data_IF_882399043626
#
_entry.id   IF_882399043626
#
_cell.length_a   1.000
_cell.length_b   1.000
_cell.length_c   1.000
_cell.angle_alpha   90.00
_cell.angle_beta   90.00
_cell.angle_gamma   90.00
#
_symmetry.space_group_name_H-M   'P 1'
#
loop_
_entity.id
_entity.type
_entity.pdbx_description
1 polymer ?
#
# COMPACT_ATOMS: atom_id res chain seq x y z
N UNK A 1 -31.16 5.36 8.71
CA UNK A 1 -29.94 4.93 9.12
C UNK A 1 -28.86 5.68 7.94
N UNK A 2 -28.41 6.54 7.94
CA UNK A 2 -27.16 6.77 6.99
C UNK A 2 -25.80 6.56 7.23
N UNK A 3 -25.40 5.17 6.13
CA UNK A 3 -24.64 5.29 4.94
C UNK A 3 -24.56 3.77 4.99
N UNK A 4 -25.47 3.21 4.20
CA UNK A 4 -25.92 2.06 3.07
C UNK A 4 -25.37 2.28 2.10
N UNK A 5 -24.16 3.13 1.98
CA UNK A 5 -23.08 3.55 0.47
C UNK A 5 -23.52 1.83 -0.17
N UNK A 6 -24.32 2.24 -1.02
CA UNK A 6 -23.97 0.76 -2.53
C UNK A 6 -22.91 1.73 -3.02
N UNK A 7 -21.69 1.15 -2.54
CA UNK A 7 -20.80 0.81 -2.93
C UNK A 7 -20.11 -0.73 -4.12
N UNK A 8 -20.23 -0.61 -5.13
CA UNK A 8 -19.84 -1.47 -6.08
C UNK A 8 -18.47 -2.15 -5.41
N UNK A 9 -18.56 -2.79 -4.45
CA UNK A 9 -17.24 -3.02 -3.48
C UNK A 9 -17.03 -4.46 -3.52
N UNK A 10 -15.42 -4.38 -4.14
CA UNK A 10 -14.58 -4.71 -4.63
C UNK A 10 -13.79 -4.93 -4.00
N UNK A 11 -14.13 -4.17 -2.97
CA UNK A 11 -13.32 -3.92 -1.69
C UNK A 11 -14.51 -4.10 0.06
N UNK A 12 -13.87 -5.20 0.65
CA UNK A 12 -14.22 -4.69 2.04
C UNK A 12 -13.58 -4.52 2.70
N UNK A 13 -13.96 -3.78 4.07
CA UNK A 13 -13.06 -3.43 5.16
C UNK A 13 -12.71 -5.00 6.00
N UNK A 14 -11.23 -4.89 6.57
CA UNK A 14 -10.96 -6.34 6.70
C UNK A 14 -11.72 -6.15 8.34
N UNK A 15 -11.96 -7.63 8.61
CA UNK A 15 -12.47 -7.77 10.05
C UNK A 15 -11.91 -7.58 11.10
N UNK A 16 -12.21 -7.22 12.22
CA UNK A 16 -11.73 -6.23 13.36
C UNK A 16 -10.54 -7.38 14.01
N UNK A 17 -10.50 -8.60 14.09
CA UNK A 17 -8.99 -9.37 14.36
C UNK A 17 -8.39 -9.49 13.34
N UNK A 18 -8.43 -8.88 12.33
CA UNK A 18 -7.17 -8.81 10.83
C UNK A 18 -7.21 -7.62 10.65
N UNK A 19 -7.46 -6.36 11.58
CA UNK A 19 -6.96 -4.99 11.70
C UNK A 19 -5.22 -4.78 12.06
N UNK A 20 -4.83 -5.79 12.55
CA UNK A 20 -3.32 -5.89 12.72
C UNK A 20 -2.36 -6.79 11.83
N UNK A 21 -3.11 -6.90 10.35
CA UNK A 21 -2.78 -7.50 9.05
C UNK A 21 -1.37 -6.34 8.76
N UNK A 22 -1.65 -5.02 8.37
CA UNK A 22 -1.54 -3.82 8.21
C UNK A 22 -1.12 -3.19 9.44
N UNK A 23 0.49 -3.06 9.25
CA UNK A 23 1.09 -2.45 10.25
C UNK A 23 1.03 -0.90 9.99
N UNK A 24 2.28 0.18 10.80
CA UNK A 24 2.37 1.47 10.78
C UNK A 24 1.20 2.24 10.54
N UNK A 25 -0.44 1.84 10.61
CA UNK A 25 -1.76 2.58 10.81
C UNK A 25 -1.79 2.02 9.18
N UNK A 26 -1.68 1.44 7.97
CA UNK A 26 -1.80 1.39 6.95
C UNK A 26 -3.51 0.57 7.22
N UNK A 27 -4.24 1.02 5.86
CA UNK A 27 -5.30 0.71 6.04
C UNK A 27 -5.96 -0.77 5.35
N UNK A 28 -6.05 -1.52 5.82
CA UNK A 28 -6.53 -2.91 5.35
C UNK A 28 -8.03 -3.18 4.78
N UNK A 29 -8.03 -4.17 3.81
CA UNK A 29 -9.15 -4.34 3.15
C UNK A 29 -8.93 -5.65 2.20
N UNK A 30 -10.17 -6.40 1.70
CA UNK A 30 -10.69 -7.89 1.67
C UNK A 30 -10.75 -7.84 0.24
N UNK A 31 -10.17 -8.19 -0.79
CA UNK A 31 -10.40 -8.17 -2.35
C UNK A 31 -11.22 -9.94 -2.51
N UNK A 32 -12.31 -10.00 -2.52
CA UNK A 32 -12.92 -11.43 -3.35
C UNK A 32 -12.44 -11.70 -4.87
N UNK A 33 -11.40 -12.60 -4.90
CA UNK A 33 -10.84 -13.02 -6.31
C UNK A 33 -11.51 -14.54 -6.89
N UNK A 34 -10.93 -15.28 -7.59
CA UNK A 34 -11.75 -16.43 -8.28
C UNK A 34 -10.67 -17.53 -6.96
N UNK A 35 -9.76 -17.05 -6.57
CA UNK A 35 -9.07 -17.88 -5.69
C UNK A 35 -9.36 -17.58 -4.10
N UNK A 36 -10.13 -16.68 -3.54
CA UNK A 36 -10.60 -16.83 -2.26
C UNK A 36 -10.61 -15.27 -1.94
N UNK A 37 -10.86 -15.08 -0.58
CA UNK A 37 -10.85 -13.88 -0.35
C UNK A 37 -9.08 -13.59 0.01
N UNK A 38 -8.36 -12.14 -0.59
CA UNK A 38 -6.92 -11.98 0.02
C UNK A 38 -7.16 -10.64 0.76
N UNK A 39 -6.35 -10.50 1.66
CA UNK A 39 -5.70 -9.22 2.44
C UNK A 39 -4.91 -8.25 1.78
N UNK A 40 -5.32 -7.49 1.50
CA UNK A 40 -4.33 -5.94 0.91
C UNK A 40 -4.28 -4.85 1.96
N UNK A 41 -2.88 -3.96 1.74
CA UNK A 41 -2.83 -3.29 2.70
C UNK A 41 -2.69 -1.91 1.80
N UNK A 42 -2.90 -0.75 2.13
CA UNK A 42 -3.31 0.79 1.46
C UNK A 42 -1.71 1.04 2.46
N UNK A 43 -0.62 1.15 2.41
CA UNK A 43 0.14 1.91 3.28
C UNK A 43 0.32 3.39 3.33
N UNK A 44 0.67 4.17 4.43
CA UNK A 44 0.82 5.29 4.75
C UNK A 44 2.11 5.92 4.07
N UNK A 45 1.92 7.15 3.86
CA UNK A 45 2.81 7.42 3.55
C UNK A 45 4.55 7.44 4.32
N UNK A 46 5.56 6.80 3.49
CA UNK A 46 6.87 6.49 4.26
C UNK A 46 7.02 4.81 4.58
N UNK A 47 5.87 4.42 4.12
CA UNK A 47 5.87 2.77 4.21
C UNK A 47 5.69 1.81 2.76
N UNK A 48 6.17 0.72 2.57
CA UNK A 48 5.62 -0.46 2.04
C UNK A 48 6.08 -1.71 2.28
N UNK A 49 5.67 -2.44 1.60
CA UNK A 49 5.75 -3.90 1.38
C UNK A 49 4.31 -4.71 1.66
N UNK A 50 3.53 -5.77 1.13
CA UNK A 50 2.50 -6.44 1.91
C UNK A 50 1.85 -5.70 3.20
N UNK A 51 2.68 -5.60 4.26
CA UNK A 51 2.12 -5.59 5.31
C UNK A 51 2.21 -4.15 5.62
N UNK A 52 2.87 -3.56 4.94
CA UNK A 52 3.17 -2.01 5.42
C UNK A 52 4.46 -1.93 6.59
N UNK A 53 5.27 -3.44 6.33
CA UNK A 53 6.32 -3.39 7.57
C UNK A 53 7.54 -2.64 7.00
N UNK A 54 8.08 -2.23 5.84
CA UNK A 54 9.06 -1.64 5.44
C UNK A 54 8.74 -0.34 5.74
N UNK A 55 10.33 0.40 5.72
CA UNK A 55 10.29 1.67 5.89
C UNK A 55 10.84 1.93 4.06
N UNK A 56 10.02 3.10 3.51
CA UNK A 56 10.73 3.87 2.62
C UNK A 56 11.33 4.73 2.77
N UNK A 57 13.03 4.22 2.65
CA UNK A 57 14.06 5.23 2.63
C UNK A 57 13.58 6.86 2.02
N UNK A 58 13.60 8.02 2.72
CA UNK A 58 13.38 9.03 1.90
C UNK A 58 15.25 8.96 0.75
N UNK A 59 14.57 8.65 -0.38
CA UNK A 59 15.66 8.92 -1.13
C UNK A 59 15.31 10.38 -1.79
N UNK A 60 15.81 11.21 -1.14
CA UNK A 60 16.05 12.72 -1.56
C UNK A 60 16.89 12.69 -2.93
N UNK A 61 16.51 12.09 -3.61
CA UNK A 61 17.08 11.74 -4.93
C UNK A 61 16.71 11.61 -6.23
N UNK A 62 16.28 12.95 -6.63
CA UNK A 62 16.47 12.83 -8.43
C UNK A 62 15.22 12.38 -8.74
N UNK A 63 13.75 13.25 -9.35
CA UNK A 63 12.74 13.62 -10.19
C UNK A 63 11.66 12.71 -9.97
N UNK A 64 10.71 13.38 -10.40
CA UNK A 64 9.30 12.96 -10.49
C UNK A 64 9.37 14.34 -11.77
N UNK A 65 9.99 14.21 -12.72
CA UNK A 65 9.82 15.12 -14.04
C UNK A 65 10.29 14.10 -15.06
N UNK A 66 8.98 14.27 -15.96
CA UNK A 66 10.14 12.76 -17.30
C UNK A 66 11.09 13.43 -18.26
N UNK A 67 11.77 14.36 -17.35
CA UNK A 67 13.19 14.55 -18.48
C UNK A 67 14.23 13.87 -18.38
N UNK A 68 14.15 13.26 -16.88
CA UNK A 68 16.40 12.62 -16.61
C UNK A 68 15.99 11.29 -16.57
N UNK A 69 15.59 10.25 -17.73
CA UNK A 69 16.31 9.09 -17.22
C UNK A 69 17.11 9.37 -17.48
N UNK A 70 18.35 9.22 -16.44
CA UNK A 70 19.82 9.22 -16.18
C UNK A 70 19.96 8.35 -14.19
N UNK A 71 19.74 7.11 -14.53
CA UNK A 71 19.92 6.48 -13.17
C UNK A 71 21.33 6.52 -13.28
N UNK A 72 22.36 6.53 -12.03
CA UNK A 72 23.42 7.29 -11.65
C UNK A 72 23.87 5.91 -11.55
N UNK A 73 24.86 5.13 -12.40
CA UNK A 73 25.64 4.54 -12.55
C UNK A 73 26.71 4.82 -11.67
N UNK A 74 26.88 5.08 -11.11
CA UNK A 74 28.63 5.13 -10.38
C UNK A 74 28.19 4.61 -8.56
N UNK A 75 28.15 3.32 -8.80
CA UNK A 75 28.39 2.48 -7.78
C UNK A 75 29.88 3.37 -7.33
N UNK A 76 30.23 3.80 -6.09
CA UNK A 76 31.46 3.71 -5.63
C UNK A 76 32.44 2.80 -4.94
N UNK A 77 33.45 2.03 -5.83
CA UNK A 77 34.40 1.21 -5.52
C UNK A 77 35.76 1.78 -5.48
#
# INVERSE_FOLDING_TARGET
LPWQRRSSNHFKPCHEKDLAYCLNGGECFVIETLSGPHKHCKCREGYQGIRCDQFLPKTDSILSDPSEHTINTQINF
#
